data_IF_015567929556
#
_entry.id   IF_015567929556
#
_cell.length_a   1.000
_cell.length_b   1.000
_cell.length_c   1.000
_cell.angle_alpha   90.00
_cell.angle_beta   90.00
_cell.angle_gamma   90.00
#
_symmetry.space_group_name_H-M   'P 1'
#
loop_
_entity.id
_entity.type
_entity.pdbx_description
1 polymer ?
#
# COMPACT_ATOMS: atom_id res chain seq x y z
N UNK A 1 -19.54 3.41 43.11
CA UNK A 1 -19.13 4.29 41.91
C UNK A 1 -17.83 4.01 42.38
N UNK A 2 -16.67 3.42 41.67
CA UNK A 2 -15.56 3.84 42.36
C UNK A 2 -15.06 5.15 42.38
N UNK A 3 -14.01 5.54 43.26
CA UNK A 3 -13.36 7.35 43.15
C UNK A 3 -12.66 6.92 41.79
N UNK A 4 -13.02 7.90 41.31
CA UNK A 4 -12.26 8.08 39.68
C UNK A 4 -11.17 8.80 39.75
N UNK A 5 -10.25 8.30 40.60
CA UNK A 5 -8.84 8.83 41.04
C UNK A 5 -8.07 8.86 39.67
N UNK A 6 -7.73 10.37 39.53
CA UNK A 6 -6.87 10.28 38.10
C UNK A 6 -5.73 8.94 38.38
N UNK A 7 -5.04 8.23 37.66
CA UNK A 7 -3.66 7.79 37.46
C UNK A 7 -2.62 8.54 37.89
N UNK A 8 -1.65 8.50 38.23
CA UNK A 8 -0.24 9.24 38.36
C UNK A 8 0.38 8.76 36.87
N UNK A 9 0.95 9.52 36.67
CA UNK A 9 1.88 9.30 34.49
C UNK A 9 2.77 9.49 34.79
N UNK A 10 3.99 9.76 36.03
CA UNK A 10 4.96 10.65 36.21
C UNK A 10 5.94 10.42 35.03
N UNK A 11 6.47 9.11 34.29
CA UNK A 11 7.26 9.19 33.27
C UNK A 11 6.41 9.57 31.85
N UNK A 12 5.00 9.57 31.32
CA UNK A 12 4.04 9.88 30.80
C UNK A 12 4.51 11.65 30.35
N UNK A 13 4.11 11.79 31.49
CA UNK A 13 4.30 13.55 32.29
C UNK A 13 5.46 14.03 31.59
N UNK A 14 6.91 13.68 31.37
CA UNK A 14 8.14 13.46 30.59
C UNK A 14 7.47 13.61 28.96
N UNK A 15 6.36 13.28 28.62
CA UNK A 15 6.08 13.29 26.81
C UNK A 15 5.77 14.20 26.76
N UNK A 16 5.20 15.11 27.36
CA UNK A 16 4.44 16.81 27.14
C UNK A 16 5.51 17.77 27.10
N UNK A 17 6.96 17.44 27.67
CA UNK A 17 7.80 18.74 27.40
C UNK A 17 8.34 18.50 25.95
N UNK A 18 9.19 19.36 25.21
CA UNK A 18 9.28 20.16 23.92
C UNK A 18 8.60 20.47 22.77
N UNK A 19 8.81 20.70 21.61
CA UNK A 19 8.14 21.69 20.60
C UNK A 19 7.13 20.54 19.88
N UNK A 20 7.41 19.08 19.90
CA UNK A 20 6.81 18.60 19.34
C UNK A 20 5.09 18.09 19.61
N UNK A 21 3.96 18.22 18.99
CA UNK A 21 2.51 17.67 19.50
C UNK A 21 2.51 16.76 20.47
N UNK A 22 2.16 16.66 21.79
CA UNK A 22 2.43 15.47 22.49
C UNK A 22 1.09 15.01 22.57
N UNK A 23 1.07 13.27 22.20
CA UNK A 23 -0.05 12.86 22.23
C UNK A 23 -0.30 12.18 23.46
N UNK A 24 0.39 12.51 24.65
CA UNK A 24 -0.10 12.68 26.28
C UNK A 24 -0.92 13.47 26.43
N UNK A 25 -0.20 14.69 26.17
CA UNK A 25 -1.18 16.12 26.30
C UNK A 25 -2.65 15.94 25.65
N UNK A 26 -2.66 15.35 24.27
CA UNK A 26 -3.83 15.11 23.39
C UNK A 26 -4.41 13.89 24.48
N UNK A 27 -4.58 12.83 25.03
CA UNK A 27 -5.25 12.08 25.59
C UNK A 27 -5.64 12.62 26.79
N UNK A 28 -5.28 13.13 27.71
CA UNK A 28 -4.88 13.72 29.50
C UNK A 28 -6.05 14.43 28.32
N UNK A 29 -6.07 15.81 27.37
CA UNK A 29 -7.67 16.58 27.47
C UNK A 29 -8.49 15.23 26.81
N UNK A 30 -8.65 14.46 26.60
CA UNK A 30 -10.12 13.79 26.81
C UNK A 30 -9.94 13.24 28.23
N UNK A 31 -8.70 13.46 28.68
CA UNK A 31 -9.69 13.06 30.27
C UNK A 31 -10.15 14.05 31.12
N UNK A 32 -9.74 15.16 30.94
CA UNK A 32 -9.61 16.27 31.62
C UNK A 32 -10.46 17.29 31.11
N UNK A 33 -11.03 17.39 30.02
CA UNK A 33 -11.91 18.58 29.42
C UNK A 33 -12.83 17.78 28.83
N UNK A 34 -13.18 16.59 28.27
CA UNK A 34 -14.33 16.13 27.60
C UNK A 34 -15.50 16.08 28.34
N UNK A 35 -16.57 16.59 27.62
CA UNK A 35 -17.97 16.46 28.59
C UNK A 35 -18.64 15.48 28.61
N UNK A 36 -17.93 14.50 28.15
CA UNK A 36 -18.66 12.86 28.19
C UNK A 36 -17.57 11.99 29.22
N UNK A 37 -17.95 11.54 30.81
CA UNK A 37 -17.91 10.89 31.82
C UNK A 37 -17.12 9.54 30.83
N UNK A 38 -17.88 8.94 30.42
CA UNK A 38 -17.71 8.08 29.89
C UNK A 38 -15.89 7.78 28.90
N UNK A 39 -16.06 8.89 28.38
CA UNK A 39 -14.40 8.93 27.48
C UNK A 39 -13.93 9.57 28.68
N UNK A 40 -13.47 10.20 29.50
CA UNK A 40 -12.65 11.04 30.52
C UNK A 40 -12.03 9.46 31.30
N UNK A 41 -13.22 8.32 31.69
CA UNK A 41 -12.63 7.36 32.46
C UNK A 41 -11.54 6.20 31.54
N UNK A 42 -12.21 5.88 30.38
CA UNK A 42 -11.47 5.41 29.26
C UNK A 42 -10.17 6.01 29.06
N UNK A 43 -9.94 7.49 28.72
CA UNK A 43 -8.99 7.47 28.61
C UNK A 43 -7.93 8.07 30.09
N UNK A 44 -8.64 8.04 30.90
CA UNK A 44 -7.69 7.70 32.33
C UNK A 44 -7.14 6.64 32.43
N UNK A 45 -7.85 5.86 32.27
CA UNK A 45 -7.88 4.11 32.45
C UNK A 45 -6.64 3.56 31.41
N UNK A 46 -6.52 4.43 30.41
CA UNK A 46 -5.59 4.39 29.32
C UNK A 46 -4.50 4.41 29.38
N UNK A 47 -4.11 5.96 29.84
CA UNK A 47 -3.17 6.69 30.98
C UNK A 47 -2.15 5.77 31.96
N UNK A 48 -3.02 5.31 32.70
CA UNK A 48 -2.53 4.69 33.74
C UNK A 48 -2.23 3.39 33.15
N UNK A 49 -2.65 2.57 32.23
CA UNK A 49 -2.12 1.35 31.85
C UNK A 49 -0.82 1.47 30.76
N UNK A 50 -0.46 2.80 29.82
CA UNK A 50 0.54 2.94 29.37
C UNK A 50 1.63 3.44 30.16
N UNK A 51 1.41 4.39 31.41
CA UNK A 51 2.25 4.33 32.24
C UNK A 51 3.05 2.99 33.05
N UNK A 52 1.72 1.86 34.08
CA UNK A 52 2.64 0.88 33.74
C UNK A 52 2.94 0.02 32.70
N UNK A 53 2.82 0.03 31.31
CA UNK A 53 3.13 -0.58 30.23
C UNK A 53 4.80 0.15 30.01
N UNK A 54 5.45 2.03 30.59
CA UNK A 54 6.49 2.38 30.42
C UNK A 54 7.07 2.22 31.90
N UNK A 55 6.84 1.98 32.86
CA UNK A 55 7.58 0.85 33.98
C UNK A 55 8.14 0.05 33.40
N UNK A 56 7.27 -0.92 33.34
CA UNK A 56 7.67 -2.38 33.26
C UNK A 56 7.92 -2.76 31.80
N UNK A 57 8.05 -1.51 31.07
CA UNK A 57 8.58 -2.00 29.55
C UNK A 57 7.99 -3.32 28.38
N UNK A 58 6.75 -3.85 28.84
CA UNK A 58 5.81 -4.72 28.55
C UNK A 58 4.52 -4.10 27.74
N UNK A 59 3.97 -4.79 26.69
CA UNK A 59 2.54 -4.37 26.08
C UNK A 59 1.38 -5.42 26.76
N UNK A 60 0.39 -4.80 27.62
CA UNK A 60 -0.18 -5.79 28.17
C UNK A 60 -1.82 -5.67 27.48
N UNK A 61 -1.91 -6.27 26.49
CA UNK A 61 -2.78 -6.70 25.11
C UNK A 61 -2.41 -7.61 24.92
N UNK A 62 -3.76 -8.25 25.19
CA UNK A 62 -3.90 -9.50 23.99
C UNK A 62 -4.96 -9.88 23.24
N UNK A 63 -5.02 -10.48 22.28
CA UNK A 63 -6.30 -10.56 21.49
C UNK A 63 -7.04 -11.44 21.23
N UNK A 64 -8.20 -11.15 20.64
CA UNK A 64 -9.63 -12.20 20.89
C UNK A 64 -10.07 -12.18 19.65
N UNK A 65 -11.54 -12.02 19.60
CA UNK A 65 -12.33 -12.04 18.23
C UNK A 65 -13.86 -11.50 18.38
N UNK A 66 -13.78 -9.98 17.93
CA UNK A 66 -14.76 -9.38 17.90
C UNK A 66 -15.67 -8.84 16.66
N UNK A 67 -16.47 -8.86 15.65
CA UNK A 67 -16.89 -8.09 14.47
C UNK A 67 -18.37 -7.73 14.63
N UNK A 68 -18.71 -7.50 13.27
CA UNK A 68 -20.29 -6.86 13.40
C UNK A 68 -20.66 -8.04 12.55
N UNK A 69 -22.14 -7.94 12.41
CA UNK A 69 -22.83 -8.93 11.89
C UNK A 69 -23.03 -8.81 10.21
N UNK A 70 -22.32 -9.87 9.71
CA UNK A 70 -22.25 -9.92 7.89
C UNK A 70 -21.03 -9.93 7.68
N UNK A 71 -20.09 -9.40 8.53
CA UNK A 71 -18.57 -9.20 8.32
C UNK A 71 -17.55 -10.50 8.92
N UNK A 72 -16.85 -10.97 8.53
CA UNK A 72 -15.56 -11.41 9.40
C UNK A 72 -14.43 -10.91 9.72
N UNK A 73 -14.42 -9.56 9.11
CA UNK A 73 -13.32 -8.44 9.36
C UNK A 73 -13.40 -7.13 9.60
N UNK A 74 -12.42 -6.05 9.46
CA UNK A 74 -12.75 -4.70 10.12
C UNK A 74 -12.17 -4.33 11.53
N UNK A 75 -12.63 -5.45 12.37
CA UNK A 75 -12.13 -4.85 13.94
C UNK A 75 -11.18 -6.03 14.32
N UNK A 76 -9.75 -4.89 14.95
CA UNK A 76 -8.87 -5.46 15.53
C UNK A 76 -9.78 -5.95 17.15
N UNK A 77 -9.89 -6.36 18.13
CA UNK A 77 -10.22 -6.63 19.09
C UNK A 77 -8.88 -6.71 20.20
N UNK A 78 -9.05 -5.87 21.26
CA UNK A 78 -7.99 -5.60 21.97
C UNK A 78 -8.87 -5.83 23.58
N UNK A 79 -8.20 -6.69 24.27
CA UNK A 79 -8.24 -6.93 25.31
C UNK A 79 -7.46 -6.37 26.91
N UNK A 80 -7.15 -5.46 27.79
CA UNK A 80 -6.03 -5.67 28.48
C UNK A 80 -5.91 -6.99 29.68
N UNK A 81 -4.51 -7.13 29.41
CA UNK A 81 -4.44 -7.90 30.26
C UNK A 81 -4.37 -7.61 31.80
N UNK A 82 -4.50 -6.17 32.23
CA UNK A 82 -4.45 -5.79 33.32
C UNK A 82 -5.72 -4.93 33.87
N UNK A 83 -6.74 -5.53 33.00
CA UNK A 83 -8.12 -5.10 33.06
C UNK A 83 -8.34 -5.00 34.20
N UNK A 84 -8.20 -5.61 35.41
CA UNK A 84 -8.83 -5.42 36.69
C UNK A 84 -8.23 -4.11 37.42
N UNK A 85 -7.50 -3.63 36.73
CA UNK A 85 -6.25 -2.31 37.47
C UNK A 85 -7.24 -1.25 36.53
N UNK A 86 -7.29 -1.34 35.15
CA UNK A 86 -7.94 0.04 34.29
C UNK A 86 -9.40 -0.98 34.03
N UNK A 87 -10.43 -0.61 34.53
CA UNK A 87 -11.54 -1.55 33.89
C UNK A 87 -12.33 -0.87 33.41
N UNK A 88 -12.40 0.52 32.80
CA UNK A 88 -12.95 1.02 31.50
C UNK A 88 -12.21 1.28 30.49
N UNK A 89 -10.92 0.94 30.70
CA UNK A 89 -10.17 0.61 29.20
C UNK A 89 -9.89 -1.42 29.38
N UNK A 90 -10.55 -2.12 29.93
CA UNK A 90 -10.35 -3.30 29.54
C UNK A 90 -10.29 -3.41 28.67
N UNK A 91 -11.49 -3.56 27.08
CA UNK A 91 -12.01 -3.62 26.00
C UNK A 91 -11.75 -2.55 25.32
N UNK A 92 -10.63 -2.59 24.36
CA UNK A 92 -10.35 -1.64 23.50
C UNK A 92 -9.85 -1.90 21.95
N UNK A 93 -11.07 -2.15 21.80
CA UNK A 93 -10.98 -2.45 20.31
C UNK A 93 -10.89 -1.00 18.74
N UNK A 94 -10.04 -1.79 17.97
CA UNK A 94 -9.96 -0.65 16.65
C UNK A 94 -11.04 -1.00 15.79
N UNK A 95 -11.49 -0.07 15.72
CA UNK A 95 -12.87 -0.26 14.16
C UNK A 95 -12.02 0.50 13.27
N UNK A 96 -12.04 -0.38 11.84
CA UNK A 96 -10.79 0.44 10.93
C UNK A 96 -11.94 0.69 9.83
N UNK A 97 -12.16 1.86 9.77
CA UNK A 97 -13.30 2.58 8.56
C UNK A 97 -12.10 3.07 7.33
N UNK A 98 -12.99 2.75 6.06
CA UNK A 98 -12.04 3.36 4.56
C UNK A 98 -12.08 4.45 4.22
N UNK A 99 -10.94 5.52 4.20
CA UNK A 99 -10.81 6.14 3.83
C UNK A 99 -11.43 6.41 2.38
N UNK A 100 -11.62 7.93 1.96
CA UNK A 100 -12.22 8.02 0.40
C UNK A 100 -10.93 7.67 -0.43
N UNK A 101 -10.62 7.78 -1.31
CA UNK A 101 -9.65 7.73 -2.63
C UNK A 101 -8.66 9.40 -2.28
N UNK A 102 -7.28 8.75 -1.95
CA UNK A 102 -6.78 10.43 -1.90
C UNK A 102 -6.94 10.91 -0.30
N UNK A 103 -7.31 10.09 0.53
CA UNK A 103 -7.55 11.24 1.91
C UNK A 103 -8.15 12.59 1.58
N UNK A 104 -9.59 12.59 1.03
CA UNK A 104 -9.95 14.35 0.86
C UNK A 104 -11.39 14.19 1.58
N UNK A 105 -11.42 14.85 2.46
CA UNK A 105 -12.43 14.98 2.96
C UNK A 105 -12.68 16.27 3.42
N UNK A 106 -14.22 16.76 3.24
CA UNK A 106 -15.07 17.82 3.69
C UNK A 106 -14.84 18.34 5.46
N UNK A 107 -14.86 19.02 6.27
CA UNK A 107 -15.14 19.40 7.59
C UNK A 107 -16.18 18.58 7.78
N UNK A 108 -17.19 18.74 7.06
CA UNK A 108 -18.54 17.93 7.83
C UNK A 108 -19.02 16.46 7.87
N UNK A 109 -18.05 15.90 6.98
CA UNK A 109 -17.79 14.60 7.05
C UNK A 109 -16.77 14.14 8.39
N UNK A 110 -15.78 15.11 8.59
CA UNK A 110 -15.02 14.83 9.75
C UNK A 110 -15.69 14.82 11.08
N UNK A 111 -16.54 16.21 11.30
CA UNK A 111 -17.74 16.47 12.42
C UNK A 111 -18.01 15.15 12.59
N UNK A 112 -18.89 14.60 11.29
CA UNK A 112 -20.24 13.63 11.34
C UNK A 112 -19.25 12.23 11.59
N UNK A 113 -18.09 11.92 11.83
CA UNK A 113 -17.53 10.74 12.07
C UNK A 113 -16.75 11.28 13.43
N UNK A 114 -16.82 12.45 14.23
CA UNK A 114 -16.56 12.74 15.33
C UNK A 114 -17.86 12.40 16.11
N UNK A 115 -18.45 12.81 15.69
CA UNK A 115 -19.91 13.00 16.31
C UNK A 115 -20.05 11.49 17.04
N UNK A 116 -20.16 10.91 15.78
CA UNK A 116 -20.55 9.13 15.97
C UNK A 116 -19.42 8.53 17.03
N UNK A 117 -18.51 8.62 16.53
CA UNK A 117 -17.15 7.76 17.76
C UNK A 117 -17.44 8.30 19.11
N UNK A 118 -17.92 9.91 19.45
CA UNK A 118 -17.62 10.47 20.70
C UNK A 118 -19.17 9.70 21.39
N UNK A 119 -20.22 8.95 20.62
CA UNK A 119 -21.43 8.62 21.30
C UNK A 119 -20.94 6.63 21.10
N UNK A 120 -20.00 5.83 20.69
CA UNK A 120 -19.99 5.10 20.87
C UNK A 120 -17.91 4.63 21.31
N UNK A 121 -17.76 4.82 21.25
CA UNK A 121 -15.88 4.88 21.60
C UNK A 121 -15.05 5.43 21.89
N UNK A 122 -14.22 5.95 22.25
CA UNK A 122 -13.17 6.36 23.51
C UNK A 122 -12.83 7.75 23.08
N UNK A 123 -13.55 8.35 22.04
CA UNK A 123 -12.74 9.94 21.52
C UNK A 123 -10.96 9.79 20.92
N UNK A 124 -10.60 8.19 20.72
CA UNK A 124 -9.17 8.35 20.55
C UNK A 124 -9.68 7.88 18.69
N UNK A 125 -8.61 8.73 18.20
CA UNK A 125 -8.16 8.42 16.42
C UNK A 125 -7.41 8.33 15.95
N UNK A 126 -7.02 7.67 15.05
CA UNK A 126 -5.64 7.91 14.21
C UNK A 126 -6.08 7.96 12.74
N UNK A 127 -5.30 8.95 12.21
CA UNK A 127 -5.81 9.82 10.91
C UNK A 127 -3.93 9.57 10.24
N UNK A 128 -3.52 8.70 9.61
CA UNK A 128 -4.47 7.48 9.57
C UNK A 128 -3.80 6.00 9.68
N UNK A 129 -4.24 4.63 9.66
CA UNK A 129 -3.30 3.64 9.92
C UNK A 129 -2.09 3.10 8.36
N UNK A 130 -1.35 3.07 8.58
CA UNK A 130 -0.32 2.44 7.71
C UNK A 130 -0.78 1.67 6.23
N UNK A 131 -2.20 1.10 6.29
CA UNK A 131 -2.82 0.54 4.92
C UNK A 131 -3.52 1.78 4.78
N UNK A 132 -3.90 2.59 5.60
CA UNK A 132 -5.32 3.72 4.85
C UNK A 132 -6.46 4.11 5.82
N UNK A 133 -6.69 3.11 6.44
CA UNK A 133 -8.25 3.32 6.99
C UNK A 133 -7.44 4.19 8.74
N UNK A 134 -8.81 4.78 8.51
CA UNK A 134 -9.61 5.92 9.54
C UNK A 134 -9.63 4.83 10.46
N UNK A 135 -8.79 5.03 11.57
CA UNK A 135 -8.34 4.29 12.87
C UNK A 135 -9.35 5.01 14.50
N UNK A 136 -10.69 4.26 14.55
CA UNK A 136 -11.57 4.42 15.58
C UNK A 136 -10.84 3.49 16.34
N UNK A 137 -10.02 4.03 17.69
CA UNK A 137 -9.49 3.07 18.81
C UNK A 137 -9.93 3.26 20.17
N UNK A 138 -10.49 1.80 20.72
CA UNK A 138 -10.99 1.53 21.99
C UNK A 138 -12.47 1.74 21.49
N UNK A 139 -13.07 0.73 21.46
CA UNK A 139 -14.75 0.76 21.64
C UNK A 139 -14.69 -0.83 22.66
N UNK A 140 -15.86 -0.96 23.26
CA UNK A 140 -16.50 -2.34 23.93
C UNK A 140 -17.23 -2.81 22.78
N UNK A 141 -17.00 -4.36 23.16
CA UNK A 141 -17.66 -5.28 22.10
C UNK A 141 -18.93 -5.06 21.69
N UNK A 142 -19.80 -4.72 22.90
CA UNK A 142 -21.61 -3.93 22.67
C UNK A 142 -21.43 -2.40 21.88
N UNK A 143 -20.67 -2.18 21.81
CA UNK A 143 -20.10 -0.53 20.91
C UNK A 143 -20.23 -0.75 19.69
N UNK A 144 -19.26 -1.71 18.89
CA UNK A 144 -18.47 -1.97 17.78
C UNK A 144 -19.53 -2.14 16.71
N UNK A 145 -20.70 -2.79 16.87
CA UNK A 145 -22.24 -2.90 16.08
C UNK A 145 -23.00 -1.40 15.79
N UNK A 146 -22.85 -0.92 17.11
CA UNK A 146 -23.78 0.34 16.94
C UNK A 146 -23.07 1.74 16.37
N UNK A 147 -21.96 1.56 16.72
CA UNK A 147 -20.85 2.63 15.57
C UNK A 147 -20.95 1.61 14.50
N UNK A 148 -20.58 0.47 13.71
CA UNK A 148 -20.70 0.36 12.54
C UNK A 148 -22.01 1.13 12.12
N UNK A 149 -23.04 0.72 12.53
CA UNK A 149 -24.78 0.65 12.06
C UNK A 149 -24.74 2.35 11.28
N UNK A 150 -24.32 3.22 12.24
CA UNK A 150 -24.59 4.45 12.45
C UNK A 150 -23.73 4.96 11.54
N UNK A 151 -22.43 5.02 11.08
CA UNK A 151 -21.14 5.24 10.10
C UNK A 151 -21.96 4.41 8.62
N UNK A 152 -22.70 3.25 8.78
CA UNK A 152 -23.02 2.59 7.38
C UNK A 152 -24.09 3.32 7.20
N UNK A 153 -25.29 3.57 7.55
CA UNK A 153 -26.35 4.48 7.40
C UNK A 153 -26.12 5.97 6.78
N UNK A 154 -24.87 6.82 6.46
CA UNK A 154 -23.82 7.95 5.84
C UNK A 154 -23.06 7.29 4.85
N UNK A 155 -23.15 6.32 4.77
CA UNK A 155 -21.88 5.65 3.43
C UNK A 155 -20.72 5.36 3.76
N UNK A 156 -20.09 5.54 5.00
CA UNK A 156 -19.11 5.07 5.29
C UNK A 156 -18.83 3.09 6.04
N UNK A 157 -17.69 2.38 5.33
CA UNK A 157 -18.12 1.01 5.84
C UNK A 157 -16.53 0.69 6.38
N UNK A 158 -16.22 -0.29 6.97
CA UNK A 158 -15.34 -0.95 7.71
C UNK A 158 -14.36 -1.63 6.09
N UNK A 159 -12.93 -1.03 7.28
CA UNK A 159 -12.03 -2.13 6.08
C UNK A 159 -11.49 -3.33 5.98
N UNK A 160 -10.53 -4.12 5.56
CA UNK A 160 -10.06 -5.12 5.84
C UNK A 160 -9.84 -5.04 6.77
N UNK A 161 -9.21 -6.58 7.64
CA UNK A 161 -9.01 -7.35 8.48
C UNK A 161 -8.81 -8.26 8.45
N UNK A 162 -7.67 -9.49 8.82
CA UNK A 162 -7.60 -10.07 8.45
C UNK A 162 -6.96 -11.32 7.18
N UNK A 163 -7.12 -12.58 6.98
CA UNK A 163 -6.62 -13.01 5.67
C UNK A 163 -7.79 -12.89 4.33
N UNK A 164 -7.82 -11.19 4.41
CA UNK A 164 -8.83 -10.71 2.73
C UNK A 164 -7.96 -9.78 2.06
N UNK A 165 -9.00 -8.97 1.34
CA UNK A 165 -8.21 -8.00 0.89
C UNK A 165 -8.57 -7.01 1.99
N UNK A 166 -7.21 -6.13 1.81
CA UNK A 166 -6.93 -5.34 2.57
C UNK A 166 -7.71 -3.76 2.24
N UNK A 167 -8.11 -2.50 2.90
CA UNK A 167 -8.43 -1.48 2.41
C UNK A 167 -7.35 -1.15 1.37
N UNK A 168 -7.40 -0.11 -0.12
CA UNK A 168 -6.80 0.17 -0.76
C UNK A 168 -6.08 1.41 -0.16
N UNK A 169 -5.33 2.20 -1.07
CA UNK A 169 -4.90 3.45 -0.66
C UNK A 169 -3.87 4.05 -2.18
N UNK A 170 -4.28 5.55 -2.48
CA UNK A 170 -3.89 5.92 -3.69
C UNK A 170 -3.17 7.36 -3.32
N UNK A 171 -2.26 8.07 -3.92
CA UNK A 171 -1.88 9.06 -3.52
C UNK A 171 -2.81 10.22 -4.13
N UNK A 172 -2.65 11.15 -3.68
CA UNK A 172 -3.20 12.60 -4.36
C UNK A 172 -3.08 12.53 -5.25
N UNK A 173 -2.30 11.78 -6.34
CA UNK A 173 -2.57 12.02 -7.96
C UNK A 173 -2.82 13.56 -8.62
N UNK A 174 -3.90 12.99 -9.32
CA UNK A 174 -4.00 14.23 -10.64
C UNK A 174 -4.91 15.36 -9.65
N UNK A 175 -5.24 14.98 -8.63
CA UNK A 175 -6.09 15.93 -7.73
C UNK A 175 -5.19 17.75 -7.31
N UNK A 176 -3.92 16.98 -7.28
CA UNK A 176 -2.79 18.64 -6.47
C UNK A 176 -1.69 17.95 -7.02
N UNK A 177 -1.24 16.74 -8.42
CA UNK A 177 0.09 16.50 -8.42
C UNK A 177 0.22 16.50 -10.02
N UNK A 178 0.93 17.46 -10.93
CA UNK A 178 1.48 17.47 -12.11
C UNK A 178 2.08 16.70 -12.57
N UNK A 179 2.82 15.56 -11.88
CA UNK A 179 3.48 14.24 -12.46
C UNK A 179 2.64 13.05 -12.40
N UNK A 180 1.47 13.34 -12.49
CA UNK A 180 0.60 11.84 -12.22
C UNK A 180 0.00 11.56 -14.03
N UNK A 181 0.17 10.30 -13.84
CA UNK A 181 0.03 9.55 -15.31
C UNK A 181 -1.10 8.43 -15.41
N UNK A 182 -2.08 8.33 -14.20
CA UNK A 182 -3.20 7.97 -14.16
C UNK A 182 -4.33 8.44 -13.25
N UNK A 183 -5.15 7.97 -13.58
CA UNK A 183 -6.51 8.55 -12.53
C UNK A 183 -6.50 7.49 -11.30
N UNK A 184 -5.73 8.01 -9.99
CA UNK A 184 -5.12 6.84 -8.90
C UNK A 184 -6.16 6.78 -8.52
N UNK A 185 -7.27 7.61 -8.15
CA UNK A 185 -8.87 8.14 -7.45
C UNK A 185 -9.87 6.52 -8.08
N UNK A 186 -9.89 6.38 -9.51
CA UNK A 186 -10.94 5.92 -9.96
C UNK A 186 -10.44 4.20 -9.96
N UNK A 187 -8.71 3.93 -10.42
CA UNK A 187 -8.07 3.33 -10.22
C UNK A 187 -8.20 2.07 -8.49
N UNK A 188 -8.37 3.02 -7.38
CA UNK A 188 -8.52 2.35 -6.51
C UNK A 188 -9.68 2.41 -6.15
N UNK A 189 -10.88 2.91 -6.40
CA UNK A 189 -12.34 2.10 -6.13
C UNK A 189 -12.44 1.35 -7.10
N UNK A 190 -12.15 1.06 -8.38
CA UNK A 190 -12.62 0.32 -9.26
C UNK A 190 -12.08 -1.15 -8.52
N UNK A 191 -10.77 -1.39 -7.97
CA UNK A 191 -10.19 -2.28 -7.36
C UNK A 191 -10.78 -2.67 -6.07
N UNK A 192 -11.03 -1.29 -5.10
CA UNK A 192 -11.75 -2.24 -3.83
C UNK A 192 -13.13 -2.62 -4.22
N UNK A 193 -13.99 -1.67 -4.61
CA UNK A 193 -15.38 -1.77 -5.18
C UNK A 193 -15.30 -3.55 -5.40
N UNK A 194 -14.70 -3.37 -6.45
CA UNK A 194 -15.00 -4.98 -7.67
C UNK A 194 -14.89 -5.86 -5.58
N UNK A 195 -13.79 -5.66 -5.17
CA UNK A 195 -13.54 -6.72 -4.04
C UNK A 195 -13.99 -6.65 -2.59
N UNK A 196 -15.34 -5.97 -2.80
CA UNK A 196 -15.93 -5.91 -1.44
C UNK A 196 -16.28 -6.56 -0.71
N UNK A 197 -16.79 -7.54 -1.25
CA UNK A 197 -16.83 -9.49 -0.24
C UNK A 197 -15.55 -9.76 0.16
N UNK A 198 -14.10 -9.87 -0.67
CA UNK A 198 -13.22 -10.17 -0.28
C UNK A 198 -12.27 -9.37 0.94
N UNK A 199 -13.10 -7.87 0.97
CA UNK A 199 -12.75 -7.13 1.91
C UNK A 199 -13.08 -7.63 3.57
N UNK A 200 -14.55 -7.98 3.31
CA UNK A 200 -15.18 -8.07 4.77
C UNK A 200 -15.52 -9.63 4.88
N UNK A 201 -15.38 -10.55 3.66
CA UNK A 201 -15.33 -11.66 4.68
C UNK A 201 -13.72 -12.66 4.34
N UNK A 202 -13.30 -12.65 5.47
CA UNK A 202 -11.81 -13.05 5.09
C UNK A 202 -12.24 -14.89 4.46
N UNK A 203 -11.73 -15.05 3.14
CA UNK A 203 -11.71 -16.54 2.92
C UNK A 203 -9.94 -16.84 2.20
N UNK A 204 -9.27 -15.67 1.93
CA UNK A 204 -7.81 -15.70 1.30
C UNK A 204 -6.93 -16.81 2.24
N UNK A 205 -5.87 -17.32 1.17
CA UNK A 205 -4.54 -17.83 1.95
C UNK A 205 -4.50 -17.46 2.95
N UNK A 206 -4.36 -15.63 2.98
CA UNK A 206 -3.26 -14.78 3.90
C UNK A 206 -3.92 -12.83 3.24
N UNK A 207 -3.42 -12.35 3.86
CA UNK A 207 -3.73 -10.41 3.51
C UNK A 207 -3.55 -10.19 2.02
N UNK A 208 -4.14 -9.66 1.30
CA UNK A 208 -4.10 -9.10 -0.15
C UNK A 208 -4.32 -7.71 0.00
N UNK A 209 -3.12 -6.87 -0.44
CA UNK A 209 -3.16 -5.25 -0.91
C UNK A 209 -3.37 -4.95 -2.34
N UNK A 210 -3.78 -3.63 -2.72
CA UNK A 210 -3.98 -2.80 -3.47
C UNK A 210 -3.00 -1.42 -2.91
N UNK A 211 -2.31 -0.78 -4.06
CA UNK A 211 -2.07 0.85 -3.87
C UNK A 211 -1.74 0.77 -5.23
N UNK A 212 -2.16 2.30 -5.05
CA UNK A 212 -1.96 2.62 -6.33
C UNK A 212 -1.18 4.58 -6.10
N UNK A 213 -0.03 4.61 -7.38
CA UNK A 213 0.73 5.34 -7.18
C UNK A 213 0.93 6.15 -8.70
N UNK A 214 0.64 7.59 -8.74
CA UNK A 214 0.54 8.27 -9.95
C UNK A 214 2.05 8.17 -11.25
N UNK A 215 2.95 8.00 -10.11
CA UNK A 215 4.26 8.42 -11.18
C UNK A 215 5.28 7.08 -9.93
N UNK A 216 6.48 6.94 -10.89
CA UNK A 216 7.47 6.26 -10.42
C UNK A 216 8.39 7.25 -9.07
N UNK A 217 7.85 8.34 -8.57
CA UNK A 217 7.88 8.64 -7.06
C UNK A 217 7.23 8.16 -5.93
N UNK A 218 6.32 7.01 -6.82
CA UNK A 218 5.96 6.29 -5.36
C UNK A 218 5.07 7.10 -4.26
N UNK A 219 4.10 7.97 -3.98
CA UNK A 219 4.14 8.66 -2.60
C UNK A 219 3.39 7.56 -2.01
N UNK A 220 2.78 6.61 -2.70
CA UNK A 220 1.92 5.83 -1.86
C UNK A 220 2.79 4.30 -1.24
N UNK A 221 3.90 4.65 -1.34
CA UNK A 221 4.87 3.33 -1.08
C UNK A 221 4.19 2.15 -1.72
N UNK A 222 3.71 2.02 -2.92
CA UNK A 222 2.96 0.79 -3.90
C UNK A 222 3.95 -0.31 -3.68
N UNK A 223 4.93 -0.34 -4.18
CA UNK A 223 5.94 -1.51 -4.33
C UNK A 223 6.11 -2.28 -3.60
N UNK A 224 6.29 -1.33 -2.25
CA UNK A 224 6.52 -1.95 -1.05
C UNK A 224 5.65 -2.59 0.00
N UNK A 225 4.46 -2.04 -0.10
CA UNK A 225 3.27 -2.54 0.99
C UNK A 225 2.42 -2.59 0.07
N UNK A 226 2.08 -3.07 -1.06
CA UNK A 226 1.18 -3.49 -1.53
C UNK A 226 1.73 -4.68 -2.02
N UNK A 227 0.42 -6.22 -2.33
CA UNK A 227 0.69 -7.27 -3.05
C UNK A 227 0.63 -6.68 -4.89
N UNK A 228 -0.09 -6.04 -4.93
CA UNK A 228 -1.04 -5.44 -6.19
C UNK A 228 -0.23 -3.74 -5.96
N UNK A 229 1.04 -3.37 -6.82
CA UNK A 229 1.36 -1.94 -6.71
C UNK A 229 1.04 -1.72 -8.40
N UNK A 230 0.12 -0.84 -8.59
CA UNK A 230 0.03 0.21 -9.54
C UNK A 230 0.63 1.81 -9.50
N UNK A 231 1.47 1.67 -10.71
CA UNK A 231 2.16 2.70 -10.63
C UNK A 231 2.09 3.48 -11.68
N UNK A 232 1.74 4.69 -12.37
CA UNK A 232 1.23 5.51 -13.38
C UNK A 232 3.07 6.00 -14.29
N UNK A 233 2.77 6.07 -15.32
CA UNK A 233 3.92 5.93 -16.27
C UNK A 233 3.84 6.84 -17.54
N UNK A 234 4.71 6.90 -18.48
CA UNK A 234 4.22 7.24 -19.74
C UNK A 234 4.88 6.35 -20.52
N UNK A 235 4.76 6.61 -21.95
CA UNK A 235 5.58 6.03 -23.08
C UNK A 235 5.98 6.16 -24.56
N UNK A 236 5.60 7.57 -24.46
CA UNK A 236 5.84 8.54 -25.15
C UNK A 236 7.31 9.86 -24.68
N UNK A 237 7.88 10.97 -25.43
CA UNK A 237 8.72 11.44 -25.21
C UNK A 237 8.32 12.27 -23.86
N UNK A 238 9.10 12.87 -22.80
CA UNK A 238 8.80 13.65 -21.53
C UNK A 238 8.50 15.00 -22.64
N UNK A 239 8.13 15.89 -21.95
CA UNK A 239 7.56 17.37 -22.10
C UNK A 239 8.94 17.78 -21.88
N UNK A 240 9.27 18.98 -22.95
CA UNK A 240 10.49 20.14 -22.54
C UNK A 240 10.47 21.34 -22.82
N UNK A 241 10.07 22.37 -21.94
CA UNK A 241 10.05 24.18 -22.34
C UNK A 241 11.17 24.09 -21.87
N UNK A 242 11.92 24.16 -22.69
CA UNK A 242 13.46 24.93 -23.21
C UNK A 242 13.22 26.11 -22.71
N UNK A 243 12.64 27.44 -22.77
CA UNK A 243 12.82 28.31 -22.08
C UNK A 243 13.06 28.52 -20.54
N UNK A 244 11.93 27.57 -19.94
CA UNK A 244 12.36 27.53 -18.65
C UNK A 244 13.28 26.67 -18.06
N UNK A 245 13.79 25.64 -19.12
CA UNK A 245 15.08 25.22 -18.84
C UNK A 245 16.33 26.06 -19.04
N UNK A 246 16.38 27.01 -19.86
CA UNK A 246 17.64 27.51 -20.10
C UNK A 246 17.06 28.81 -18.73
N UNK A 247 16.09 29.35 -18.10
CA UNK A 247 16.01 30.07 -17.56
C UNK A 247 16.27 29.43 -16.03
N UNK A 248 16.35 28.13 -16.07
CA UNK A 248 16.82 27.18 -14.77
C UNK A 248 18.64 27.37 -14.88
N UNK A 249 18.92 27.34 -15.83
CA UNK A 249 20.65 26.97 -16.18
C UNK A 249 21.37 28.33 -16.05
N UNK A 250 20.31 29.69 -16.52
CA UNK A 250 21.25 30.81 -16.42
C UNK A 250 20.97 31.43 -14.63
N UNK A 251 19.49 30.82 -13.87
CA UNK A 251 19.87 31.01 -12.32
C UNK A 251 20.98 30.15 -11.63
N UNK A 252 21.28 29.06 -11.85
CA UNK A 252 21.45 27.90 -11.31
C UNK A 252 23.21 28.38 -11.42
N UNK A 253 23.65 28.22 -12.68
CA UNK A 253 24.87 28.50 -13.48
C UNK A 253 25.04 26.87 -14.07
N UNK A 254 25.98 26.43 -15.23
CA UNK A 254 26.18 25.16 -15.64
C UNK A 254 26.61 23.98 -15.09
N UNK A 255 27.71 24.90 -13.81
CA UNK A 255 27.92 23.50 -13.42
C UNK A 255 27.20 23.12 -12.49
N UNK A 256 26.34 23.35 -11.56
CA UNK A 256 25.18 23.14 -11.02
C UNK A 256 24.21 21.84 -11.91
N UNK A 257 23.77 22.46 -12.91
CA UNK A 257 23.14 21.63 -13.60
C UNK A 257 23.94 20.55 -14.40
N UNK A 258 25.05 20.43 -14.58
CA UNK A 258 25.74 18.98 -15.04
C UNK A 258 25.94 18.04 -13.71
N UNK A 259 25.85 18.74 -12.32
CA UNK A 259 26.63 17.89 -11.24
C UNK A 259 24.95 17.33 -10.72
N UNK A 260 24.23 18.07 -10.39
CA UNK A 260 22.63 17.24 -9.96
C UNK A 260 21.70 16.90 -11.13
N UNK A 261 21.86 17.52 -12.19
CA UNK A 261 20.53 16.79 -13.51
C UNK A 261 21.64 15.65 -14.12
N UNK A 262 22.23 16.34 -15.69
CA UNK A 262 22.83 15.62 -16.27
C UNK A 262 23.20 14.23 -15.38
N UNK A 263 24.86 14.48 -14.81
CA UNK A 263 25.57 13.38 -14.38
C UNK A 263 24.46 12.65 -13.51
N UNK A 264 23.54 12.91 -13.03
CA UNK A 264 22.34 11.89 -12.05
C UNK A 264 21.32 11.28 -12.72
N UNK A 265 21.55 11.31 -13.90
CA UNK A 265 20.58 10.74 -15.04
C UNK A 265 21.15 9.23 -14.40
N UNK A 266 20.39 7.87 -14.15
CA UNK A 266 21.35 6.86 -14.14
C UNK A 266 21.31 6.03 -15.40
N UNK A 267 21.15 6.58 -16.78
CA UNK A 267 20.92 6.06 -18.27
C UNK A 267 21.69 6.93 -18.96
N UNK A 268 22.20 8.38 -18.34
CA UNK A 268 23.07 9.44 -18.74
C UNK A 268 22.43 10.12 -20.43
N UNK A 269 20.92 9.43 -20.46
CA UNK A 269 20.15 9.81 -21.51
C UNK A 269 19.90 11.42 -21.74
N UNK A 270 20.80 12.62 -20.94
CA UNK A 270 20.79 14.06 -20.98
C UNK A 270 21.48 14.62 -21.61
N UNK A 271 21.72 15.53 -22.63
CA UNK A 271 22.70 16.15 -23.14
C UNK A 271 22.65 17.79 -23.02
N UNK A 272 23.17 18.58 -21.87
CA UNK A 272 23.31 20.15 -22.10
C UNK A 272 24.17 21.25 -23.23
N UNK A 273 23.83 21.58 -24.16
CA UNK A 273 24.47 21.83 -25.43
C UNK A 273 25.29 23.35 -25.02
N UNK A 274 25.85 24.16 -26.06
CA UNK A 274 26.71 25.02 -25.98
C UNK A 274 25.88 26.46 -25.73
N UNK A 275 24.12 26.31 -26.47
CA UNK A 275 23.40 27.38 -26.18
C UNK A 275 22.69 27.27 -25.40
N UNK A 276 22.83 26.61 -24.04
CA UNK A 276 22.26 25.95 -23.01
C UNK A 276 20.87 25.29 -23.21
N UNK A 277 20.68 24.91 -24.67
CA UNK A 277 19.33 23.69 -24.79
C UNK A 277 19.81 22.75 -24.10
N UNK A 278 18.69 21.25 -23.74
CA UNK A 278 19.00 19.98 -23.54
C UNK A 278 18.11 19.43 -24.48
N UNK A 279 18.89 18.50 -24.92
CA UNK A 279 18.66 17.28 -25.44
C UNK A 279 17.94 16.02 -24.85
N UNK A 280 17.39 15.15 -25.07
CA UNK A 280 16.75 13.95 -24.24
C UNK A 280 16.77 12.83 -25.30
N UNK A 281 17.79 11.92 -24.83
CA UNK A 281 17.55 10.51 -25.62
C UNK A 281 16.19 10.16 -24.86
N UNK A 282 14.76 10.08 -25.13
CA UNK A 282 13.74 9.48 -24.52
C UNK A 282 13.92 7.49 -24.73
N UNK A 283 14.42 6.92 -25.68
CA UNK A 283 14.99 5.71 -25.92
C UNK A 283 15.23 5.25 -24.59
N UNK A 284 16.35 5.76 -24.40
CA UNK A 284 17.24 5.32 -23.16
C UNK A 284 16.46 5.81 -21.97
N UNK A 285 15.84 6.76 -21.98
CA UNK A 285 14.85 6.91 -20.59
C UNK A 285 14.44 5.84 -19.51
N UNK A 286 14.77 5.57 -18.60
CA UNK A 286 13.68 4.72 -17.63
C UNK A 286 12.88 5.49 -16.95
N UNK A 287 12.39 6.41 -17.11
CA UNK A 287 11.84 7.60 -16.47
C UNK A 287 11.47 7.31 -14.62
N UNK A 288 12.78 8.05 -14.63
CA UNK A 288 13.31 8.07 -12.67
C UNK A 288 12.18 8.84 -12.61
N UNK A 289 11.76 9.80 -12.84
CA UNK A 289 11.38 11.22 -12.25
C UNK A 289 12.35 12.05 -11.63
N UNK A 290 13.58 11.67 -12.09
CA UNK A 290 14.98 12.97 -11.35
C UNK A 290 15.18 13.90 -11.78
N UNK A 291 14.85 14.04 -13.33
CA UNK A 291 14.60 15.19 -13.64
C UNK A 291 13.53 16.30 -13.41
N UNK A 292 12.48 15.70 -13.69
CA UNK A 292 10.90 16.14 -13.38
C UNK A 292 11.00 16.55 -12.19
N UNK A 293 11.93 16.17 -11.11
CA UNK A 293 11.79 16.56 -9.65
C UNK A 293 12.47 17.63 -9.35
N UNK A 294 13.60 17.98 -10.20
CA UNK A 294 14.55 18.53 -9.81
C UNK A 294 14.27 20.14 -10.30
N UNK A 295 13.59 20.50 -11.69
CA UNK A 295 13.41 21.10 -12.46
C UNK A 295 11.41 21.06 -12.86
N UNK A 296 10.47 20.62 -12.41
CA UNK A 296 9.12 20.69 -12.80
C UNK A 296 8.70 21.74 -13.18
N UNK A 297 9.07 23.00 -13.76
CA UNK A 297 8.90 23.94 -14.31
C UNK A 297 8.90 24.19 -16.01
N UNK A 298 10.09 23.03 -16.23
CA UNK A 298 10.94 22.67 -16.99
C UNK A 298 10.72 21.28 -18.20
N UNK A 299 10.49 20.02 -16.92
CA UNK A 299 9.94 18.45 -17.52
C UNK A 299 8.79 18.48 -16.59
N UNK A 300 8.10 17.79 -17.95
CA UNK A 300 6.65 17.00 -17.47
C UNK A 300 6.72 15.55 -18.30
N UNK A 301 5.55 14.82 -18.13
CA UNK A 301 5.53 13.19 -18.15
C UNK A 301 5.15 13.56 -20.00
N UNK A 302 4.96 12.60 -20.64
CA UNK A 302 4.74 12.84 -21.84
C UNK A 302 2.92 12.70 -21.77
N UNK A 303 2.48 12.43 -22.86
CA UNK A 303 1.10 12.11 -23.33
C UNK A 303 0.44 11.26 -23.20
N UNK A 304 1.36 9.99 -23.43
CA UNK A 304 1.14 8.24 -23.72
C UNK A 304 0.71 8.10 -22.16
N UNK A 305 0.28 8.31 -21.64
CA UNK A 305 0.03 8.00 -20.48
C UNK A 305 -0.65 6.59 -20.11
N UNK A 306 -0.19 5.79 -18.97
CA UNK A 306 -0.84 4.45 -18.68
C UNK A 306 -0.07 4.27 -17.55
N UNK A 307 0.23 3.29 -17.56
CA UNK A 307 0.61 1.99 -15.50
C UNK A 307 1.55 1.39 -15.69
N UNK A 308 1.95 0.88 -15.12
CA UNK A 308 2.81 -0.61 -14.90
C UNK A 308 2.49 -1.17 -13.44
N UNK A 309 2.36 -2.69 -14.03
CA UNK A 309 1.55 -2.99 -12.43
C UNK A 309 2.81 -4.33 -12.38
N UNK A 310 3.11 -4.20 -10.72
CA UNK A 310 3.91 -5.03 -10.05
C UNK A 310 3.50 -5.70 -8.48
N UNK A 311 3.77 -7.13 -8.77
CA UNK A 311 2.96 -8.08 -7.88
C UNK A 311 4.20 -8.86 -6.94
N UNK A 312 4.01 -8.88 -5.79
CA UNK A 312 4.57 -9.65 -4.59
C UNK A 312 5.27 -8.58 -3.39
N UNK A 313 4.97 -7.56 -3.36
CA UNK A 313 5.27 -6.41 -2.48
C UNK A 313 4.89 -6.78 -0.73
N UNK A 314 5.87 -7.20 -0.11
CA UNK A 314 5.79 -7.31 1.41
C UNK A 314 7.01 -7.05 2.31
N UNK A 315 6.40 -7.48 3.57
CA UNK A 315 7.14 -7.33 4.40
C UNK A 315 7.94 -8.39 5.04
N UNK A 316 8.79 -8.55 6.08
CA UNK A 316 10.05 -9.40 6.20
C UNK A 316 9.38 -10.91 6.70
N UNK A 317 8.54 -11.13 7.22
CA UNK A 317 7.96 -12.62 7.69
C UNK A 317 7.15 -12.74 6.41
N UNK A 318 7.20 -14.28 5.90
CA UNK A 318 8.43 -14.98 6.39
C UNK A 318 9.75 -15.37 5.69
N UNK A 319 9.81 -15.09 4.59
CA UNK A 319 11.03 -15.33 3.70
C UNK A 319 11.95 -13.79 3.58
N UNK A 320 11.65 -12.63 4.07
CA UNK A 320 12.16 -11.29 3.83
C UNK A 320 11.83 -10.38 3.11
N UNK A 321 11.90 -9.47 3.18
CA UNK A 321 11.44 -7.82 2.82
C UNK A 321 11.42 -8.77 0.71
N UNK A 322 10.18 -8.26 0.32
CA UNK A 322 10.29 -8.42 -1.38
C UNK A 322 9.40 -7.20 -1.84
N UNK A 323 9.80 -6.40 -2.93
CA UNK A 323 9.42 -5.49 -3.52
C UNK A 323 8.44 -5.81 -4.56
N UNK A 324 7.45 -5.32 -5.32
CA UNK A 324 7.03 -5.65 -6.03
C UNK A 324 7.46 -6.40 -7.61
N UNK A 325 7.55 -7.48 -8.18
CA UNK A 325 8.03 -7.02 -9.54
C UNK A 325 7.04 -6.98 -10.67
N UNK A 326 7.76 -6.48 -11.28
CA UNK A 326 6.83 -6.06 -12.91
C UNK A 326 6.38 -7.36 -13.17
N UNK A 327 4.88 -7.09 -13.58
CA UNK A 327 4.20 -8.37 -14.69
C UNK A 327 3.27 -7.60 -15.71
N UNK A 328 3.15 -6.63 -15.60
CA UNK A 328 2.95 -5.65 -16.56
C UNK A 328 3.28 -4.45 -16.90
N UNK A 329 3.80 -4.16 -17.80
CA UNK A 329 5.53 -3.14 -18.36
C UNK A 329 4.74 -2.03 -18.08
N UNK A 330 3.47 -2.06 -18.73
CA UNK A 330 2.68 -0.69 -19.78
C UNK A 330 1.36 -1.34 -19.95
N UNK A 331 0.09 -0.76 -19.53
CA UNK A 331 -0.79 -0.86 -19.51
C UNK A 331 -1.75 0.51 -19.70
N UNK A 332 -2.17 0.89 -20.84
CA UNK A 332 -3.08 1.84 -20.90
C UNK A 332 -4.24 2.03 -20.24
N UNK A 333 -4.88 2.98 -19.84
CA UNK A 333 -5.91 2.98 -18.62
C UNK A 333 -6.85 4.40 -18.61
N UNK A 334 -7.59 4.53 -19.69
CA UNK A 334 -7.89 5.78 -20.18
C UNK A 334 -10.12 5.15 -20.51
N UNK A 335 -10.45 3.93 -21.14
CA UNK A 335 -11.30 3.79 -21.14
C UNK A 335 -11.77 2.67 -19.99
N UNK A 336 -13.58 2.52 -20.39
CA UNK A 336 -13.84 1.63 -19.25
C UNK A 336 -13.32 0.18 -19.47
N UNK A 337 -12.94 -0.24 -20.58
CA UNK A 337 -12.22 -1.97 -21.12
C UNK A 337 -10.87 -1.64 -20.43
N UNK A 338 -10.63 -0.64 -20.32
CA UNK A 338 -8.94 -0.83 -19.67
C UNK A 338 -9.08 -0.72 -18.25
N UNK A 339 -9.95 -0.52 -18.17
CA UNK A 339 -10.41 -0.73 -15.99
C UNK A 339 -11.01 -2.22 -15.64
N UNK A 340 -11.16 -2.66 -16.59
CA UNK A 340 -12.15 -4.14 -16.76
C UNK A 340 -11.14 -4.97 -17.10
N UNK A 341 -10.18 -4.77 -17.77
CA UNK A 341 -8.75 -5.60 -18.04
C UNK A 341 -7.87 -5.60 -16.77
N UNK A 342 -8.06 -4.18 -15.96
CA UNK A 342 -7.20 -4.18 -14.77
C UNK A 342 -7.60 -4.83 -13.80
N UNK A 343 -8.92 -5.01 -13.69
CA UNK A 343 -9.81 -5.72 -13.26
C UNK A 343 -9.48 -7.54 -13.06
N UNK A 344 -9.95 -7.90 -14.41
CA UNK A 344 -9.60 -9.12 -14.30
C UNK A 344 -8.18 -9.68 -13.94
N UNK A 345 -7.26 -9.11 -14.32
CA UNK A 345 -5.88 -9.22 -13.59
C UNK A 345 -6.05 -9.41 -12.20
N UNK A 346 -6.41 -8.61 -11.81
CA UNK A 346 -6.60 -8.41 -9.76
C UNK A 346 -7.55 -9.78 -9.51
N UNK A 347 -8.68 -10.40 -10.29
CA UNK A 347 -9.43 -11.63 -10.11
C UNK A 347 -8.42 -12.60 -10.39
N UNK A 348 -8.34 -12.85 -11.61
CA UNK A 348 -7.11 -13.77 -11.98
C UNK A 348 -6.13 -14.47 -10.59
N UNK A 349 -5.36 -12.95 -10.24
CA UNK A 349 -4.34 -13.22 -9.34
C UNK A 349 -4.79 -13.65 -8.17
N UNK A 350 -6.00 -13.08 -7.44
CA UNK A 350 -6.50 -13.54 -6.23
C UNK A 350 -7.04 -15.01 -6.45
N UNK A 351 -7.81 -15.54 -7.40
CA UNK A 351 -8.54 -16.46 -7.33
C UNK A 351 -6.86 -17.75 -7.85
N UNK A 352 -6.20 -17.16 -8.62
CA UNK A 352 -5.01 -18.16 -8.82
C UNK A 352 -4.44 -18.29 -7.79
N UNK A 353 -4.05 -17.29 -6.51
CA UNK A 353 -2.96 -17.12 -5.06
C UNK A 353 -4.44 -18.32 -4.43
N UNK A 354 -5.54 -17.39 -4.28
CA UNK A 354 -6.87 -18.24 -3.35
C UNK A 354 -6.40 -19.81 -3.72
N UNK A 355 -6.45 -20.75 -4.50
CA UNK A 355 -6.48 -22.14 -4.99
C UNK A 355 -4.72 -22.39 -4.74
N UNK A 356 -3.83 -21.51 -5.02
CA UNK A 356 -2.20 -22.20 -5.68
C UNK A 356 -1.42 -22.00 -3.91
N UNK A 357 -1.88 -20.91 -2.75
CA UNK A 357 -1.43 -20.46 -2.03
C UNK A 357 -1.69 -20.90 -0.32
N UNK A 358 -0.78 -21.67 -0.34
CA UNK A 358 -0.34 -21.98 1.33
C UNK A 358 -1.18 -21.37 2.20
N UNK A 359 -1.32 -22.50 3.23
CA UNK A 359 -1.53 -21.17 4.69
C UNK A 359 -1.07 -20.12 4.79
N UNK A 360 -1.59 -19.08 5.12
CA UNK A 360 -0.42 -18.02 5.31
C UNK A 360 0.54 -17.70 5.14
N UNK A 361 0.77 -17.91 3.59
CA UNK A 361 1.65 -17.50 2.40
C UNK A 361 1.22 -16.40 1.56
N UNK A 362 1.60 -15.32 1.68
CA UNK A 362 1.63 -14.10 0.57
C UNK A 362 1.50 -14.66 -0.76
N UNK A 363 0.99 -13.67 -1.70
CA UNK A 363 1.23 -13.43 -2.96
C UNK A 363 2.65 -13.61 -3.51
N UNK A 364 3.34 -12.85 -2.52
CA UNK A 364 4.80 -12.83 -3.35
C UNK A 364 5.74 -14.04 -3.09
N UNK A 365 5.06 -14.65 -2.20
CA UNK A 365 6.05 -16.01 -1.31
C UNK A 365 5.53 -17.11 -1.84
N UNK A 366 4.75 -17.16 -2.60
CA UNK A 366 4.03 -17.65 -3.85
C UNK A 366 4.35 -17.69 -4.97
N UNK A 367 4.74 -16.59 -5.41
CA UNK A 367 5.47 -16.51 -6.78
C UNK A 367 7.26 -16.85 -6.57
N UNK A 368 7.57 -16.60 -5.61
CA UNK A 368 9.04 -16.95 -5.21
C UNK A 368 9.53 -18.47 -4.87
N UNK A 369 8.31 -19.59 -4.85
CA UNK A 369 8.10 -20.88 -4.50
C UNK A 369 7.97 -21.39 -5.99
N UNK A 370 6.58 -21.13 -6.59
CA UNK A 370 6.42 -21.47 -7.77
C UNK A 370 6.99 -21.09 -9.24
N UNK A 371 7.92 -20.13 -9.05
CA UNK A 371 8.02 -19.36 -9.46
C UNK A 371 7.49 -17.88 -11.10
N UNK A 372 8.10 -17.21 -11.47
CA UNK A 372 7.72 -15.77 -12.01
C UNK A 372 6.60 -16.67 -13.26
N UNK A 373 7.65 -17.36 -14.04
CA UNK A 373 6.82 -17.63 -15.17
C UNK A 373 5.26 -18.96 -15.07
N UNK A 374 5.40 -19.44 -14.02
CA UNK A 374 4.19 -20.28 -13.29
C UNK A 374 2.82 -19.77 -12.96
N UNK A 375 3.37 -18.58 -12.27
CA UNK A 375 2.39 -17.29 -12.01
C UNK A 375 2.18 -17.02 -13.28
N UNK A 376 2.74 -16.27 -14.14
CA UNK A 376 2.30 -15.17 -15.34
C UNK A 376 1.27 -16.10 -16.30
N UNK A 377 1.61 -17.49 -16.20
CA UNK A 377 0.72 -18.70 -17.21
C UNK A 377 -0.55 -19.11 -16.26
N UNK A 378 -0.38 -18.97 -14.99
CA UNK A 378 -1.41 -19.21 -13.91
C UNK A 378 -2.62 -18.17 -14.21
N UNK A 379 -2.18 -16.84 -14.25
CA UNK A 379 -2.89 -15.41 -14.62
C UNK A 379 -3.33 -15.26 -15.69
N UNK A 380 -2.64 -15.55 -16.75
CA UNK A 380 -3.32 -15.60 -18.48
C UNK A 380 -2.30 -14.18 -19.07
N UNK A 381 -0.94 -14.38 -18.46
CA UNK A 381 -0.07 -12.98 -18.62
C UNK A 381 0.78 -13.84 -19.49
N UNK A 382 1.35 -13.11 -20.47
CA UNK A 382 2.74 -13.45 -21.42
C UNK A 382 3.70 -12.93 -21.03
N UNK A 383 4.41 -13.94 -20.84
CA UNK A 383 6.15 -13.16 -20.56
C UNK A 383 6.69 -12.13 -20.89
N UNK A 384 7.13 -11.37 -21.15
CA UNK A 384 7.76 -9.72 -21.41
C UNK A 384 9.45 -9.56 -20.69
N UNK A 385 10.44 -9.51 -21.72
CA UNK A 385 11.80 -9.57 -21.04
C UNK A 385 11.64 -8.28 -19.76
N UNK A 386 11.01 -7.26 -20.12
CA UNK A 386 11.18 -6.11 -19.22
C UNK A 386 10.48 -6.39 -17.97
N UNK A 387 10.42 -6.98 -17.32
CA UNK A 387 9.65 -8.06 -16.33
C UNK A 387 10.78 -8.46 -15.11
N UNK A 388 12.05 -8.64 -15.99
CA UNK A 388 13.33 -9.07 -15.48
C UNK A 388 14.20 -8.22 -15.30
N UNK A 389 14.81 -7.95 -14.45
CA UNK A 389 16.50 -7.04 -14.27
C UNK A 389 17.47 -7.50 -15.22
N UNK A 390 18.02 -8.86 -14.82
CA UNK A 390 19.09 -9.29 -15.49
C UNK A 390 18.19 -11.13 -16.39
N UNK A 391 18.58 -11.69 -16.76
CA UNK A 391 18.42 -13.33 -17.53
C UNK A 391 19.21 -14.01 -16.13
N UNK A 392 18.09 -15.15 -15.98
CA UNK A 392 19.21 -15.74 -14.71
C UNK A 392 20.51 -16.59 -15.16
N UNK A 393 21.30 -16.56 -14.47
CA UNK A 393 22.76 -17.13 -14.52
C UNK A 393 23.29 -18.29 -14.56
N UNK A 394 21.83 -19.44 -13.69
CA UNK A 394 21.90 -20.61 -13.40
C UNK A 394 21.64 -21.40 -14.87
N UNK A 395 21.59 -22.41 -15.73
CA UNK A 395 21.80 -23.09 -16.41
C UNK A 395 20.64 -24.61 -16.04
N UNK A 396 19.93 -24.12 -14.97
CA UNK A 396 18.86 -24.83 -14.09
C UNK A 396 17.26 -24.72 -15.08
N UNK A 397 17.48 -24.73 -16.03
CA UNK A 397 16.31 -24.08 -17.02
C UNK A 397 15.20 -25.86 -17.12
N UNK A 398 14.06 -25.51 -16.11
CA UNK A 398 13.06 -26.52 -16.58
C UNK A 398 12.13 -26.43 -17.96
N UNK A 399 12.59 -27.61 -18.49
CA UNK A 399 11.88 -27.65 -19.87
C UNK A 399 10.71 -28.67 -19.74
N UNK A 400 9.76 -28.35 -19.75
CA UNK A 400 7.92 -29.12 -19.72
C UNK A 400 7.87 -30.13 -21.00
N UNK A 401 9.14 -30.14 -21.81
CA UNK A 401 8.93 -31.04 -22.87
C UNK A 401 10.22 -31.66 -23.08
N UNK A 402 10.93 -31.89 -21.97
CA UNK A 402 12.26 -33.20 -22.37
C UNK A 402 12.17 -34.19 -22.58
N UNK A 403 10.98 -34.97 -22.29
CA UNK A 403 10.39 -36.21 -22.93
C UNK A 403 10.54 -36.39 -24.37
N UNK A 404 9.84 -35.35 -25.20
CA UNK A 404 9.22 -35.68 -26.72
C UNK A 404 11.27 -35.22 -27.08
N UNK A 405 11.58 -34.28 -26.21
CA UNK A 405 13.55 -34.16 -26.94
C UNK A 405 14.14 -34.66 -26.75
N UNK A 406 14.02 -35.50 -25.59
CA UNK A 406 14.94 -36.88 -25.42
C UNK A 406 14.78 -37.94 -26.15
N UNK A 407 13.43 -38.26 -26.22
CA UNK A 407 12.84 -39.38 -27.63
C UNK A 407 13.46 -39.18 -29.38
N UNK A 408 13.50 -37.87 -29.54
CA UNK A 408 13.86 -37.42 -30.97
C UNK A 408 15.29 -37.43 -31.44
N UNK A 409 16.06 -37.16 -29.75
CA UNK A 409 17.90 -37.25 -29.86
C UNK A 409 17.98 -38.37 -29.91
N UNK A 410 17.58 -39.87 -28.85
CA UNK A 410 17.72 -41.48 -29.16
C UNK A 410 17.52 -41.78 -30.36
N UNK A 411 16.04 -41.47 -31.42
CA UNK A 411 15.56 -41.37 -32.80
C UNK A 411 16.78 -41.19 -33.94
N UNK A 412 17.62 -39.71 -33.71
CA UNK A 412 19.06 -39.77 -34.32
C UNK A 412 19.98 -40.29 -34.04
N UNK A 413 20.29 -41.02 -32.71
CA UNK A 413 21.56 -41.67 -32.42
C UNK A 413 21.08 -42.78 -33.34
N UNK A 414 19.53 -43.27 -33.11
CA UNK A 414 19.31 -44.81 -33.63
C UNK A 414 19.94 -44.93 -35.15
N UNK A 415 19.24 -43.53 -36.06
CA UNK A 415 19.59 -43.46 -37.10
C UNK A 415 21.24 -43.70 -37.92
N UNK A 416 22.04 -42.65 -36.96
CA UNK A 416 23.34 -42.11 -36.80
C UNK A 416 24.24 -43.14 -36.90
N UNK A 417 23.47 -44.32 -36.02
CA UNK A 417 24.22 -45.82 -35.89
C UNK A 417 24.02 -46.80 -37.07
N UNK A 418 22.65 -46.86 -36.98
CA UNK A 418 22.16 -47.53 -38.62
C UNK A 418 23.07 -47.04 -39.84
N UNK A 419 23.15 -45.76 -39.91
CA UNK A 419 23.81 -44.97 -41.22
C UNK A 419 25.59 -45.89 -41.14
N UNK A 420 26.12 -45.85 -39.83
CA UNK A 420 27.17 -45.56 -39.89
C UNK A 420 27.61 -47.22 -40.00
N UNK A 421 26.92 -48.24 -39.70
CA UNK A 421 26.90 -49.66 -39.94
C UNK A 421 26.85 -50.48 -41.17
N UNK A 422 26.02 -49.97 -41.81
CA UNK A 422 25.88 -50.24 -43.59
C UNK A 422 27.31 -49.41 -44.29
#
# INVERSE_FOLDING_TARGET
>A
MADNKQHETPMLDELENGPWPSFISGIKRLRDEHPTERINGVANDLLGQLEHSYETRKGYWKGGTVSVYGYGGGIIPRFSEVGQQFPESKEFHTLRVQPPAGNHYSTDMLRQLADSWEKWGSGLVTFHGQTGNIMFIGATTDNTQHFFDEINDYGFDLGGAGPCVRTAMSCVGGARCEQSCANEHKIHRTLVNNFTDDVHRPALPYKFKFKVSGCPNDCMNSIERADMAVIGTWRDDMKVDQQAWKDYVAEKGRQHTIDNIITRCPTRCMSLKDDDSIEIDNRNCVRCMHCLNVVPKAFSPGDDKGVTILMGGKRTLKIGDLMGTVIVPFMKLETEEDYETITEIAENTIDFWAENGLEHERCGEMIERIGLVNFLEGIGIEVDPHMIADPRQSSYVRMDGWDEEAVKWFERQAETAQSAAG
#
